data_IF_604480034488
#
_entry.id   IF_604480034488
#
_cell.length_a   1.000
_cell.length_b   1.000
_cell.length_c   1.000
_cell.angle_alpha   90.00
_cell.angle_beta   90.00
_cell.angle_gamma   90.00
#
_symmetry.space_group_name_H-M   'P 1'
#
loop_
_entity.id
_entity.type
_entity.pdbx_description
1 polymer ?
#
# COMPACT_ATOMS: atom_id res chain seq x y z
N UNK A 1 -1.41 -19.47 -15.83
CA UNK A 1 -2.19 -18.40 -15.26
C UNK A 1 -1.28 -17.35 -15.99
N UNK A 2 -2.13 -15.91 -16.63
CA UNK A 2 -1.58 -14.74 -16.86
C UNK A 2 -1.07 -14.21 -16.30
N UNK A 3 0.35 -13.15 -16.61
CA UNK A 3 1.13 -12.72 -15.83
C UNK A 3 -0.07 -11.36 -15.20
N UNK A 4 -0.97 -10.63 -15.84
CA UNK A 4 -1.61 -9.93 -15.38
C UNK A 4 -2.71 -10.16 -14.31
N UNK A 5 -3.02 -11.83 -14.09
CA UNK A 5 -3.49 -11.99 -13.01
C UNK A 5 -3.30 -12.09 -11.90
N UNK A 6 -1.90 -12.41 -12.09
CA UNK A 6 -0.99 -12.05 -10.80
C UNK A 6 -0.56 -10.82 -10.00
N UNK A 7 -0.56 -10.03 -11.35
CA UNK A 7 -0.09 -8.37 -10.94
C UNK A 7 -1.47 -8.08 -10.58
N UNK A 8 -2.23 -8.64 -10.91
CA UNK A 8 -3.85 -7.61 -10.56
C UNK A 8 -4.25 -8.36 -8.90
N UNK A 9 -3.98 -9.67 -8.70
CA UNK A 9 -4.04 -9.94 -7.07
C UNK A 9 -3.17 -9.72 -6.06
N UNK A 10 -1.97 -9.04 -6.61
CA UNK A 10 -0.93 -8.30 -5.82
C UNK A 10 -1.55 -7.00 -5.67
N UNK A 11 -1.81 -6.32 -6.57
CA UNK A 11 -1.96 -4.96 -6.92
C UNK A 11 -3.64 -4.63 -5.95
N UNK A 12 -4.30 -5.69 -5.66
CA UNK A 12 -5.54 -6.28 -5.23
C UNK A 12 -5.13 -5.83 -3.32
N UNK A 13 -4.41 -6.91 -3.05
CA UNK A 13 -4.03 -7.13 -1.62
C UNK A 13 -2.86 -6.03 -1.33
N UNK A 14 -2.13 -4.91 -2.29
CA UNK A 14 -1.44 -3.94 -1.42
C UNK A 14 -2.25 -2.73 -1.23
N UNK A 15 -3.67 -2.29 -2.11
CA UNK A 15 -4.70 -1.29 -2.04
C UNK A 15 -5.56 -1.50 -0.95
N UNK A 16 -5.83 -3.53 -0.52
CA UNK A 16 -6.81 -3.12 0.72
C UNK A 16 -5.33 -2.95 1.78
N UNK A 17 -4.17 -3.61 1.72
CA UNK A 17 -3.53 -2.84 2.80
C UNK A 17 -3.23 -1.62 2.83
N UNK A 18 -2.58 -0.66 1.97
CA UNK A 18 -3.09 0.44 2.09
C UNK A 18 -3.82 0.86 2.59
N UNK A 19 -5.12 0.83 2.05
CA UNK A 19 -6.41 1.42 2.98
C UNK A 19 -6.57 1.11 4.63
N UNK A 20 -6.12 0.00 4.85
CA UNK A 20 -5.95 -0.54 6.37
C UNK A 20 -4.90 0.27 7.08
N UNK A 21 -3.99 0.82 6.44
CA UNK A 21 -2.91 1.81 7.19
C UNK A 21 -3.36 3.22 7.19
N UNK A 22 -3.84 3.67 6.23
CA UNK A 22 -4.83 4.84 5.93
C UNK A 22 -5.75 4.78 7.07
N UNK A 23 -6.25 4.14 7.73
CA UNK A 23 -7.64 4.03 8.46
C UNK A 23 -6.75 4.21 10.10
N UNK A 24 -5.35 3.09 9.64
CA UNK A 24 -4.71 3.10 11.27
C UNK A 24 -4.34 4.60 11.17
N UNK A 25 -3.27 5.20 10.73
CA UNK A 25 -3.22 6.79 10.64
C UNK A 25 -3.93 7.38 11.28
N UNK A 26 -5.58 7.53 10.90
CA UNK A 26 -6.44 8.33 11.29
C UNK A 26 -6.94 8.48 12.68
N UNK A 27 -5.92 6.98 13.14
CA UNK A 27 -6.66 6.51 14.38
C UNK A 27 -5.50 7.06 15.40
N UNK A 28 -4.88 7.63 15.00
CA UNK A 28 -3.58 7.73 15.80
C UNK A 28 -3.29 9.32 15.78
N UNK A 29 -2.35 9.85 16.90
CA UNK A 29 -1.89 10.98 16.98
C UNK A 29 -0.94 11.49 15.94
N UNK A 30 -1.24 12.17 15.12
CA UNK A 30 -0.38 12.76 13.73
C UNK A 30 1.21 12.81 14.38
N UNK A 31 1.46 13.41 15.24
CA UNK A 31 2.45 13.67 15.71
C UNK A 31 3.65 12.59 16.55
N UNK A 32 2.85 11.56 16.29
CA UNK A 32 2.86 10.13 17.14
C UNK A 32 4.16 9.28 16.15
N UNK A 33 4.83 8.57 17.06
CA UNK A 33 6.16 7.66 16.44
C UNK A 33 5.10 6.63 14.99
N UNK A 34 4.15 6.69 16.33
CA UNK A 34 3.41 5.07 15.17
C UNK A 34 2.48 5.86 14.24
N UNK A 35 2.49 6.84 14.01
CA UNK A 35 1.69 7.78 12.76
C UNK A 35 2.99 7.59 11.96
N UNK A 36 4.14 8.18 12.28
CA UNK A 36 5.26 8.22 11.40
C UNK A 36 5.77 7.05 10.96
N UNK A 37 5.53 5.30 11.57
CA UNK A 37 5.88 4.46 10.97
C UNK A 37 4.83 3.86 9.69
N UNK A 38 3.61 4.14 10.22
CA UNK A 38 2.40 3.78 9.42
C UNK A 38 2.42 4.65 7.69
N UNK A 39 3.17 6.09 8.33
CA UNK A 39 3.07 6.36 7.05
C UNK A 39 4.08 6.39 6.32
N UNK A 40 5.20 6.11 6.73
CA UNK A 40 6.42 5.36 6.27
C UNK A 40 6.14 3.79 5.08
N UNK A 41 5.28 3.22 6.24
CA UNK A 41 4.55 1.97 5.48
C UNK A 41 3.40 2.12 4.25
N UNK A 42 2.90 3.04 4.35
CA UNK A 42 1.86 3.68 3.23
C UNK A 42 2.64 4.18 1.97
N UNK A 43 4.09 4.55 2.37
CA UNK A 43 4.50 5.69 1.05
C UNK A 43 5.14 3.61 0.56
N UNK A 44 5.99 3.29 1.12
CA UNK A 44 6.16 1.99 0.59
C UNK A 44 5.09 0.92 -0.33
N UNK A 45 3.90 0.80 0.49
CA UNK A 45 2.71 0.01 -0.65
C UNK A 45 2.44 1.10 -1.75
N UNK A 46 2.47 2.08 -1.51
CA UNK A 46 2.37 2.84 -2.96
C UNK A 46 3.41 3.49 -3.80
N UNK A 47 4.31 2.90 -3.29
CA UNK A 47 5.17 3.08 -4.50
C UNK A 47 5.44 1.57 -5.43
N UNK A 48 5.46 0.63 -4.41
CA UNK A 48 5.60 -0.87 -5.35
C UNK A 48 3.97 -0.90 -5.95
N UNK A 49 2.87 -0.52 -6.01
CA UNK A 49 2.12 -0.53 -6.19
C UNK A 49 2.03 0.35 -7.99
N UNK A 50 2.73 1.82 -7.16
CA UNK A 50 3.03 2.00 -8.58
C UNK A 50 4.22 1.59 -9.57
N UNK A 51 5.31 1.02 -8.95
CA UNK A 51 6.51 0.00 -9.73
C UNK A 51 5.44 -1.36 -10.33
N UNK A 52 4.92 -1.53 -10.20
CA UNK A 52 4.12 -2.77 -10.36
C UNK A 52 2.87 -2.57 -11.89
N UNK A 53 2.27 -1.05 -11.77
CA UNK A 53 1.29 -0.68 -12.92
C UNK A 53 2.30 -0.47 -14.26
N UNK A 54 3.80 0.30 -13.47
CA UNK A 54 4.64 0.41 -15.17
C UNK A 54 5.22 -0.43 -15.50
N UNK A 55 5.45 -1.81 -14.92
CA UNK A 55 6.56 -2.98 -14.89
C UNK A 55 5.52 -3.57 -15.58
N UNK A 56 3.92 -3.87 -15.54
CA UNK A 56 3.35 -4.97 -15.61
C UNK A 56 2.51 -4.78 -16.30
N UNK A 57 1.80 -3.54 -16.52
CA UNK A 57 0.35 -3.11 -16.75
C UNK A 57 0.71 -2.36 -17.76
#
# INVERSE_FOLDING_TARGET
>A
MAKHEVVNKILDYLDTRRTELSNEMASVAYESNDHAILDAMYEVYDHLMSKLEDDYR
#
